data_IF_478356864222
#
_entry.id   IF_478356864222
#
_cell.length_a   1.000
_cell.length_b   1.000
_cell.length_c   1.000
_cell.angle_alpha   90.00
_cell.angle_beta   90.00
_cell.angle_gamma   90.00
#
_symmetry.space_group_name_H-M   'P 1'
#
loop_
_entity.id
_entity.type
_entity.pdbx_description
1 polymer ?
#
# COMPACT_ATOMS: atom_id res chain seq x y z
N UNK A 1 -11.64 -13.94 -15.37
CA UNK A 1 -10.45 -14.99 -16.06
C UNK A 1 -9.25 -14.86 -15.25
N UNK A 2 -9.10 -14.54 -13.95
CA UNK A 2 -8.36 -15.33 -12.98
C UNK A 2 -7.84 -16.95 -13.06
N UNK A 3 -9.27 -17.19 -12.95
CA UNK A 3 -9.16 -18.77 -12.77
C UNK A 3 -8.21 -19.49 -13.90
N UNK A 4 -8.66 -19.13 -15.04
CA UNK A 4 -8.19 -19.64 -16.19
C UNK A 4 -6.60 -19.34 -16.79
N UNK A 5 -6.01 -18.25 -15.84
CA UNK A 5 -4.75 -17.68 -15.72
C UNK A 5 -3.91 -18.33 -14.78
N UNK A 6 -4.50 -18.76 -13.62
CA UNK A 6 -3.91 -19.71 -12.69
C UNK A 6 -4.03 -21.00 -13.19
N UNK A 7 -4.58 -21.44 -13.84
CA UNK A 7 -4.01 -22.84 -14.52
C UNK A 7 -5.19 -23.91 -13.90
N UNK A 8 -6.77 -23.42 -13.84
CA UNK A 8 -7.71 -24.61 -13.63
C UNK A 8 -8.26 -24.76 -14.89
N UNK A 9 -8.75 -26.03 -14.86
CA UNK A 9 -8.91 -26.91 -16.09
C UNK A 9 -10.55 -25.97 -16.41
N UNK A 10 -10.60 -25.84 -17.94
CA UNK A 10 -11.66 -25.46 -17.94
C UNK A 10 -13.30 -25.93 -18.02
N UNK A 11 -13.21 -27.41 -17.72
CA UNK A 11 -14.34 -27.80 -17.07
C UNK A 11 -14.83 -27.36 -15.50
N UNK A 12 -13.85 -26.76 -14.49
CA UNK A 12 -14.14 -26.23 -13.71
C UNK A 12 -14.73 -24.88 -13.49
N UNK A 13 -14.00 -24.37 -14.46
CA UNK A 13 -14.26 -22.61 -14.93
C UNK A 13 -15.76 -22.70 -15.54
N UNK A 14 -16.00 -23.47 -15.78
CA UNK A 14 -17.23 -23.32 -16.37
C UNK A 14 -18.61 -23.89 -15.94
N UNK A 15 -18.07 -24.75 -14.82
CA UNK A 15 -19.00 -24.97 -13.88
C UNK A 15 -19.11 -24.35 -12.52
N UNK A 16 -18.04 -23.69 -12.51
CA UNK A 16 -18.65 -22.23 -11.34
C UNK A 16 -18.87 -21.26 -11.73
N UNK A 17 -19.03 -20.89 -13.49
CA UNK A 17 -19.87 -19.78 -14.04
C UNK A 17 -21.14 -20.89 -14.00
N UNK A 18 -21.38 -21.36 -14.50
CA UNK A 18 -22.96 -21.51 -14.11
C UNK A 18 -23.94 -21.86 -13.31
N UNK A 19 -23.17 -22.49 -12.32
CA UNK A 19 -23.39 -22.71 -11.02
C UNK A 19 -23.46 -20.98 -10.11
N UNK A 20 -22.64 -20.55 -10.16
CA UNK A 20 -22.84 -19.06 -9.73
C UNK A 20 -24.17 -18.23 -10.49
N UNK A 21 -24.21 -18.32 -11.71
CA UNK A 21 -25.21 -17.73 -12.72
C UNK A 21 -26.55 -17.93 -12.15
N UNK A 22 -26.50 -19.61 -11.74
CA UNK A 22 -28.05 -20.31 -11.54
C UNK A 22 -28.60 -19.48 -9.83
N UNK A 23 -27.27 -19.27 -8.99
CA UNK A 23 -27.78 -18.89 -7.97
C UNK A 23 -27.50 -17.55 -7.74
N UNK A 24 -27.86 -16.40 -8.78
CA UNK A 24 -27.72 -15.36 -8.70
C UNK A 24 -26.36 -15.02 -8.05
N UNK A 25 -25.21 -15.26 -7.93
CA UNK A 25 -23.95 -14.64 -7.64
C UNK A 25 -23.35 -14.38 -8.37
N UNK A 26 -23.87 -14.56 -9.72
CA UNK A 26 -22.88 -13.53 -11.10
C UNK A 26 -22.53 -12.67 -11.06
N UNK A 27 -22.00 -11.42 -10.85
CA UNK A 27 -22.35 -9.89 -10.79
C UNK A 27 -21.51 -9.63 -12.48
N UNK A 28 -22.53 -9.03 -13.41
CA UNK A 28 -21.79 -8.51 -14.71
C UNK A 28 -22.36 -6.80 -14.64
N UNK A 29 -21.82 -5.79 -15.61
CA UNK A 29 -22.16 -4.52 -15.33
C UNK A 29 -23.69 -4.46 -15.60
N UNK A 30 -24.23 -5.21 -16.03
CA UNK A 30 -26.03 -4.86 -15.80
C UNK A 30 -26.51 -5.45 -14.96
N UNK A 31 -25.84 -5.93 -14.16
CA UNK A 31 -27.12 -6.60 -12.30
C UNK A 31 -27.03 -5.36 -11.90
N UNK A 32 -28.32 -4.85 -11.22
CA UNK A 32 -28.69 -3.90 -10.20
C UNK A 32 -27.50 -4.16 -9.15
N UNK A 33 -27.32 -2.87 -8.51
CA UNK A 33 -26.56 -2.75 -7.41
C UNK A 33 -27.01 -3.05 -6.36
N UNK A 34 -26.91 -3.75 -5.40
CA UNK A 34 -27.50 -4.03 -4.24
C UNK A 34 -27.48 -2.93 -3.16
N UNK A 35 -28.69 -3.27 -2.49
CA UNK A 35 -29.65 -2.42 -1.66
C UNK A 35 -28.12 -1.91 -0.22
N UNK A 36 -27.85 -1.66 0.04
CA UNK A 36 -26.62 -0.96 1.05
C UNK A 36 -27.40 0.00 1.88
N UNK A 37 -27.07 0.12 3.23
CA UNK A 37 -27.21 0.93 4.28
C UNK A 37 -26.35 2.24 4.01
N UNK A 38 -25.03 2.15 3.35
CA UNK A 38 -24.45 3.15 3.43
C UNK A 38 -23.63 3.16 2.12
N UNK A 39 -23.37 4.13 1.28
CA UNK A 39 -22.60 3.99 -0.01
C UNK A 39 -21.49 4.94 0.05
N UNK A 40 -20.52 4.89 0.22
CA UNK A 40 -18.84 5.45 0.03
C UNK A 40 -18.55 5.51 -1.58
N UNK A 41 -18.27 6.71 -2.44
CA UNK A 41 -17.52 6.34 -3.68
C UNK A 41 -16.17 6.87 -3.52
N UNK A 42 -15.92 7.02 -4.61
CA UNK A 42 -13.94 6.90 -4.92
C UNK A 42 -13.88 6.95 -6.06
N UNK A 43 -13.51 8.20 -6.67
CA UNK A 43 -12.82 8.61 -7.86
C UNK A 43 -11.98 7.96 -8.29
N UNK A 44 -11.19 7.35 -8.80
CA UNK A 44 -10.09 6.92 -9.50
C UNK A 44 -9.18 7.27 -10.48
N UNK A 45 -9.62 8.34 -11.00
CA UNK A 45 -8.67 9.49 -11.37
C UNK A 45 -8.06 10.93 -10.73
N UNK A 46 -8.56 10.68 -9.40
CA UNK A 46 -8.32 11.29 -8.40
C UNK A 46 -7.26 10.97 -7.56
N UNK A 47 -7.17 9.47 -7.27
CA UNK A 47 -5.78 8.45 -6.92
C UNK A 47 -4.51 9.18 -7.84
N UNK A 48 -3.55 9.72 -6.11
CA UNK A 48 -2.26 9.36 -6.42
C UNK A 48 -1.23 8.90 -5.61
N UNK A 49 -0.21 8.78 -6.04
CA UNK A 49 1.20 7.50 -5.65
C UNK A 49 0.95 8.11 -4.15
N UNK A 50 1.29 7.17 -3.35
CA UNK A 50 1.25 7.72 -1.90
C UNK A 50 2.14 6.57 -0.75
N UNK A 51 2.59 7.10 0.60
CA UNK A 51 3.06 5.90 0.96
C UNK A 51 1.82 5.94 2.77
N UNK A 52 2.30 4.63 3.13
CA UNK A 52 1.85 4.70 4.57
C UNK A 52 2.36 5.19 5.75
N UNK A 53 2.49 5.97 6.80
CA UNK A 53 3.27 5.84 8.04
C UNK A 53 3.42 7.41 8.98
N UNK A 54 4.37 7.47 9.50
CA UNK A 54 5.35 6.31 9.64
C UNK A 54 5.09 5.42 10.70
N UNK A 55 3.81 5.48 11.36
CA UNK A 55 3.60 4.79 12.13
C UNK A 55 2.22 3.81 12.25
N UNK A 56 1.42 3.89 11.77
CA UNK A 56 -0.34 3.70 11.02
C UNK A 56 -0.21 3.00 9.77
N UNK A 57 -0.96 2.57 9.48
CA UNK A 57 -1.22 2.04 7.72
C UNK A 57 -2.36 3.10 7.59
N UNK A 58 -3.21 3.65 7.85
CA UNK A 58 -4.42 4.71 7.98
C UNK A 58 -3.34 6.48 7.54
N UNK A 59 -2.22 6.28 8.04
CA UNK A 59 -1.86 7.73 7.49
C UNK A 59 -1.06 7.31 6.24
N UNK A 60 -1.85 8.18 5.67
CA UNK A 60 -1.79 8.22 3.74
C UNK A 60 -0.78 9.64 4.03
N UNK A 61 0.05 9.34 3.22
CA UNK A 61 1.38 10.52 2.95
C UNK A 61 1.29 10.54 1.42
N UNK A 62 0.70 11.86 0.49
CA UNK A 62 1.03 11.87 -0.81
C UNK A 62 2.20 11.87 -1.02
N UNK A 63 3.58 10.81 -2.54
CA UNK A 63 4.43 10.83 -2.13
C UNK A 63 5.25 11.66 -2.52
N UNK A 64 4.38 12.77 -3.42
CA UNK A 64 5.28 14.51 -3.56
C UNK A 64 5.31 14.96 -2.19
N UNK A 65 4.62 14.95 -1.09
CA UNK A 65 4.78 15.21 0.32
C UNK A 65 5.59 14.65 0.92
N UNK A 66 6.22 13.61 0.97
CA UNK A 66 6.74 12.60 1.79
C UNK A 66 7.53 13.28 2.45
N UNK A 67 8.66 13.98 1.81
CA UNK A 67 9.68 14.77 1.99
C UNK A 67 9.32 16.13 3.21
N UNK A 68 8.63 16.68 2.89
CA UNK A 68 7.91 17.36 4.15
C UNK A 68 7.37 17.26 5.39
N UNK A 69 6.60 15.98 5.64
CA UNK A 69 5.44 14.96 5.96
C UNK A 69 6.51 14.82 7.04
N UNK A 70 7.83 13.97 7.04
CA UNK A 70 8.81 13.43 7.59
C UNK A 70 9.53 14.44 7.98
N UNK A 71 9.93 15.48 7.69
CA UNK A 71 10.46 17.04 8.43
C UNK A 71 9.52 17.08 9.83
N UNK A 72 8.51 17.78 9.32
CA UNK A 72 7.31 17.71 10.27
C UNK A 72 7.26 16.55 11.20
N UNK A 73 7.24 15.39 11.19
CA UNK A 73 7.52 14.21 11.60
C UNK A 73 8.50 14.16 12.76
N UNK A 74 9.39 14.23 12.51
CA UNK A 74 10.56 14.68 13.32
C UNK A 74 10.73 15.30 14.61
N UNK A 75 10.39 16.69 14.28
CA UNK A 75 9.52 17.42 15.35
C UNK A 75 8.49 17.29 16.05
N UNK A 76 7.58 16.95 15.37
CA UNK A 76 6.16 17.06 16.35
C UNK A 76 6.04 16.04 17.71
N UNK A 77 5.73 16.57 18.75
CA UNK A 77 5.41 15.71 20.03
C UNK A 77 5.61 13.99 19.76
N UNK A 78 6.07 13.65 20.98
CA UNK A 78 6.20 12.24 20.83
C UNK A 78 4.33 11.53 20.51
N UNK A 79 4.12 10.89 19.67
CA UNK A 79 3.02 10.34 19.30
C UNK A 79 2.90 9.89 18.37
N UNK A 80 1.50 9.54 17.95
CA UNK A 80 1.29 8.61 16.27
C UNK A 80 2.18 9.09 15.52
N UNK A 81 2.38 10.66 15.26
CA UNK A 81 2.26 11.35 14.30
C UNK A 81 3.89 11.66 14.03
N UNK A 82 4.47 11.65 15.67
CA UNK A 82 5.62 12.28 15.78
C UNK A 82 6.69 11.58 16.67
N UNK A 83 7.87 12.48 16.43
CA UNK A 83 9.13 11.49 16.88
C UNK A 83 9.71 12.34 18.42
N UNK A 84 9.83 13.70 18.22
CA UNK A 84 10.09 14.60 19.52
C UNK A 84 11.22 14.91 19.49
N UNK A 85 12.51 14.88 18.09
CA UNK A 85 13.30 15.42 17.94
C UNK A 85 13.34 17.20 18.45
N UNK A 86 14.46 17.88 18.72
CA UNK A 86 14.87 19.06 18.84
C UNK A 86 15.06 19.51 17.58
N UNK A 87 15.75 20.59 16.93
CA UNK A 87 15.96 21.38 16.22
C UNK A 87 17.18 20.70 15.69
N UNK A 88 18.04 21.52 16.91
CA UNK A 88 20.17 20.96 16.82
C UNK A 88 20.18 19.27 16.85
N UNK A 89 18.66 18.59 16.88
CA UNK A 89 19.12 17.40 16.33
C UNK A 89 19.27 16.45 14.76
N UNK A 90 18.50 17.72 14.31
CA UNK A 90 18.38 17.12 13.12
C UNK A 90 19.56 16.91 11.83
N UNK A 91 20.59 17.61 12.74
CA UNK A 91 22.30 17.58 11.65
C UNK A 91 22.79 15.96 12.07
N UNK A 92 22.07 15.23 13.19
CA UNK A 92 22.89 14.11 13.82
C UNK A 92 23.09 13.03 12.47
N UNK A 93 24.40 12.59 12.59
CA UNK A 93 24.86 11.17 11.54
C UNK A 93 25.69 10.35 12.93
N UNK A 94 25.65 9.09 12.34
CA UNK A 94 26.03 7.96 12.79
C UNK A 94 26.47 7.05 11.48
N UNK A 95 27.99 6.48 12.18
CA UNK A 95 28.79 6.00 10.97
C UNK A 95 28.06 4.27 11.06
N UNK A 96 28.15 4.03 9.94
CA UNK A 96 27.95 2.31 10.10
C UNK A 96 28.82 1.80 9.02
N UNK A 97 29.28 0.45 9.80
CA UNK A 97 30.14 -0.11 9.36
C UNK A 97 29.92 -1.61 8.62
N UNK A 98 29.72 -1.72 7.82
CA UNK A 98 29.05 -3.05 6.89
C UNK A 98 30.19 -3.48 5.52
N UNK A 99 31.50 -3.99 5.49
CA UNK A 99 32.32 -4.15 4.59
C UNK A 99 32.71 -2.62 4.33
N UNK A 100 31.60 -1.35 4.28
CA UNK A 100 32.59 -0.35 4.08
C UNK A 100 31.93 1.14 5.23
N UNK A 101 32.83 1.78 5.21
CA UNK A 101 32.29 2.61 6.13
C UNK A 101 31.53 3.88 6.02
N UNK A 102 29.85 4.15 6.01
CA UNK A 102 29.47 5.14 5.59
C UNK A 102 28.65 6.07 6.24
N UNK A 103 28.44 7.28 6.71
CA UNK A 103 27.56 7.90 7.67
C UNK A 103 26.44 8.42 7.22
N UNK A 104 25.40 8.25 7.83
CA UNK A 104 23.83 8.34 7.80
C UNK A 104 23.13 8.94 9.02
N UNK A 105 22.32 9.60 8.00
CA UNK A 105 21.48 10.84 9.31
C UNK A 105 20.24 10.45 8.99
N UNK A 106 19.00 11.05 9.75
CA UNK A 106 17.82 10.97 9.73
C UNK A 106 16.84 10.88 8.21
N UNK A 107 16.40 9.37 8.08
CA UNK A 107 15.44 9.67 6.71
C UNK A 107 16.62 8.60 6.25
N UNK A 108 17.47 7.92 6.24
CA UNK A 108 18.33 6.68 6.05
C UNK A 108 17.61 5.85 5.60
N UNK A 109 17.15 4.85 4.41
CA UNK A 109 16.58 3.66 4.14
C UNK A 109 17.31 2.60 4.60
N UNK A 110 17.42 2.17 5.90
CA UNK A 110 18.29 0.49 5.89
C UNK A 110 17.56 -0.19 6.03
N UNK A 111 16.28 -0.57 5.32
CA UNK A 111 15.15 -1.55 5.36
C UNK A 111 14.79 -1.24 4.37
N UNK A 112 14.87 -1.62 2.81
CA UNK A 112 13.56 -2.42 1.65
C UNK A 112 13.32 -3.35 1.72
N UNK A 113 12.09 -3.83 1.58
CA UNK A 113 11.90 -5.32 1.71
C UNK A 113 10.62 -5.50 0.59
N UNK A 114 10.83 -6.12 -0.38
CA UNK A 114 9.24 -6.53 -1.41
C UNK A 114 8.96 -7.42 -0.45
N UNK A 115 7.99 -7.52 0.20
CA UNK A 115 7.05 -8.51 1.18
C UNK A 115 5.54 -8.02 1.03
N UNK A 116 5.03 -9.10 1.75
CA UNK A 116 3.45 -9.22 2.48
C UNK A 116 2.74 -9.83 0.97
N UNK A 117 2.10 -11.06 0.60
CA UNK A 117 0.81 -11.09 -0.43
C UNK A 117 -0.05 -10.48 -0.84
N UNK A 118 -0.49 -9.11 -0.16
CA UNK A 118 -1.10 -7.84 -0.60
C UNK A 118 -0.45 -7.32 -2.26
N UNK A 119 0.87 -7.52 -2.22
CA UNK A 119 1.27 -6.76 -3.18
C UNK A 119 2.12 -8.08 -4.11
N UNK A 120 2.81 -9.14 -3.44
CA UNK A 120 3.43 -10.18 -4.48
C UNK A 120 2.66 -11.08 -5.07
N UNK A 121 1.09 -10.57 -5.04
CA UNK A 121 0.42 -11.80 -5.67
C UNK A 121 -0.03 -10.85 -6.68
N UNK A 122 0.12 -10.08 -6.68
CA UNK A 122 -0.10 -8.89 -7.65
C UNK A 122 1.01 -8.82 -9.32
N UNK A 123 1.16 -9.48 -10.33
CA UNK A 123 1.96 -9.77 -11.00
C UNK A 123 2.23 -7.95 -11.69
N UNK A 124 1.20 -6.81 -11.29
CA UNK A 124 1.12 -6.03 -12.52
C UNK A 124 2.26 -5.15 -11.54
N UNK A 125 2.29 -5.01 -10.38
CA UNK A 125 3.25 -4.54 -9.36
C UNK A 125 4.46 -5.09 -8.93
N UNK A 126 4.85 -6.28 -9.61
CA UNK A 126 6.46 -6.92 -9.37
C UNK A 126 6.74 -7.08 -10.86
N UNK A 127 6.71 -6.95 -11.75
CA UNK A 127 7.04 -6.76 -13.05
C UNK A 127 7.61 -5.18 -13.77
N UNK A 128 7.18 -4.27 -13.01
CA UNK A 128 7.44 -2.64 -12.98
C UNK A 128 6.76 -2.10 -14.37
#
# INVERSE_FOLDING_TARGET
NYMRNTGRPDELVDLVEKYTKAQGLYRTDETPDPIFTDVVELDLGTVQPSLAGPKRPQDRILLSNMKEQYRKTLLAPVGPQGIGLKEDELGKTAVVKNGSETEIGHGAVVIAAITSCTNTSNPYVMIG
#
